data_IF_449685661135
#
_entry.id   IF_449685661135
#
_cell.length_a   1.000
_cell.length_b   1.000
_cell.length_c   1.000
_cell.angle_alpha   90.00
_cell.angle_beta   90.00
_cell.angle_gamma   90.00
#
_symmetry.space_group_name_H-M   'P 1'
#
loop_
_entity.id
_entity.type
_entity.pdbx_description
1 polymer ?
#
# COMPACT_ATOMS: atom_id res chain seq x y z
N UNK A 1 30.63 -0.81 -12.02
CA UNK A 1 29.70 -1.04 -11.22
C UNK A 1 29.60 0.22 -10.51
N UNK A 2 30.39 1.42 -10.34
CA UNK A 2 30.15 2.51 -9.37
C UNK A 2 29.72 3.20 -10.22
N UNK A 3 29.60 3.22 -11.88
CA UNK A 3 29.23 4.16 -12.82
C UNK A 3 28.01 3.68 -12.98
N UNK A 4 27.56 2.39 -12.98
CA UNK A 4 25.65 2.32 -12.58
C UNK A 4 25.38 2.75 -11.63
N UNK A 5 25.59 2.51 -10.46
CA UNK A 5 25.46 2.68 -9.36
C UNK A 5 25.04 4.21 -9.07
N UNK A 6 26.45 5.01 -9.59
CA UNK A 6 25.73 6.71 -9.36
C UNK A 6 24.53 6.65 -10.76
N UNK A 7 24.63 6.61 -12.09
CA UNK A 7 23.63 6.40 -12.83
C UNK A 7 22.31 5.82 -12.05
N UNK A 8 21.94 5.43 -11.35
CA UNK A 8 20.59 5.12 -10.62
C UNK A 8 20.39 5.39 -9.65
N UNK A 9 21.66 6.24 -8.64
CA UNK A 9 21.15 6.88 -7.45
C UNK A 9 21.09 8.34 -8.26
N UNK A 10 21.62 8.43 -9.65
CA UNK A 10 20.93 9.90 -10.42
C UNK A 10 19.63 10.21 -10.74
N UNK A 11 19.06 9.32 -11.52
CA UNK A 11 17.99 9.08 -11.55
C UNK A 11 17.13 8.94 -10.82
N UNK A 12 17.40 8.34 -9.07
CA UNK A 12 16.01 8.03 -8.10
C UNK A 12 16.42 9.79 -7.81
N UNK A 13 17.30 10.34 -7.70
CA UNK A 13 17.43 11.91 -7.39
C UNK A 13 16.47 12.68 -8.35
N UNK A 14 16.08 12.44 -9.50
CA UNK A 14 15.88 13.13 -10.52
C UNK A 14 14.56 12.51 -10.64
N UNK A 15 13.89 11.15 -10.08
CA UNK A 15 12.55 10.95 -9.64
C UNK A 15 11.86 11.61 -8.79
N UNK A 16 12.63 11.73 -7.44
CA UNK A 16 12.28 12.33 -6.23
C UNK A 16 12.41 13.93 -6.95
N UNK A 17 12.38 14.76 -7.44
CA UNK A 17 12.54 16.49 -7.87
C UNK A 17 10.96 16.26 -8.80
N UNK A 18 10.63 15.62 -9.33
CA UNK A 18 9.51 15.19 -10.38
C UNK A 18 8.36 14.57 -9.92
N UNK A 19 8.25 14.15 -9.21
CA UNK A 19 7.27 13.01 -8.28
C UNK A 19 6.63 13.28 -7.78
N UNK A 20 5.40 12.58 -7.66
CA UNK A 20 4.45 12.75 -6.50
C UNK A 20 4.92 11.53 -5.84
N UNK A 21 5.05 11.58 -4.57
CA UNK A 21 4.67 10.69 -4.14
C UNK A 21 3.71 10.52 -2.61
N UNK A 22 3.57 9.19 -2.44
CA UNK A 22 2.71 9.35 -1.40
C UNK A 22 2.64 8.20 -0.10
N UNK A 23 2.28 8.52 0.87
CA UNK A 23 3.07 7.49 2.24
C UNK A 23 1.20 7.31 2.12
N UNK A 24 1.29 5.95 2.53
CA UNK A 24 0.07 5.20 2.83
C UNK A 24 0.16 4.08 4.23
N UNK A 25 -0.82 4.12 4.99
CA UNK A 25 -0.92 3.43 5.97
C UNK A 25 -1.85 2.75 6.33
N UNK A 26 -2.25 1.68 6.54
CA UNK A 26 -3.20 0.82 6.70
C UNK A 26 -3.39 0.14 8.46
N UNK A 27 -4.42 0.65 9.01
CA UNK A 27 -4.71 0.59 10.57
C UNK A 27 -5.00 -0.81 10.80
N UNK A 28 -3.94 -1.80 11.14
CA UNK A 28 -4.53 -2.75 12.06
C UNK A 28 -5.34 -2.75 13.74
N UNK A 29 -6.32 -3.01 13.55
CA UNK A 29 -7.09 -3.11 15.12
C UNK A 29 -6.21 -3.97 15.53
N UNK A 30 -6.18 -3.80 17.37
CA UNK A 30 -5.96 -4.37 17.94
C UNK A 30 -6.49 -5.34 18.31
N UNK A 31 -6.07 -6.62 19.11
CA UNK A 31 -6.53 -7.85 19.56
C UNK A 31 -7.78 -7.50 20.89
N UNK A 32 -8.70 -8.23 20.90
CA UNK A 32 -9.59 -7.90 21.85
C UNK A 32 -8.96 -7.94 23.23
N UNK A 33 -9.27 -6.79 24.32
CA UNK A 33 -8.45 -6.40 25.33
C UNK A 33 -7.07 -5.31 25.31
N UNK A 34 -6.49 -5.38 24.21
CA UNK A 34 -5.28 -4.73 23.68
C UNK A 34 -5.67 -3.03 23.82
N UNK A 35 -4.75 -2.24 24.15
CA UNK A 35 -5.15 -0.79 23.61
C UNK A 35 -4.26 -0.46 22.28
N UNK A 36 -5.03 0.35 21.74
CA UNK A 36 -3.94 1.23 20.43
C UNK A 36 -2.28 1.30 20.78
N UNK A 37 -1.41 1.07 19.87
CA UNK A 37 -0.10 1.17 19.73
C UNK A 37 0.45 2.13 18.69
N UNK A 38 1.33 2.53 18.88
CA UNK A 38 1.60 2.87 17.81
C UNK A 38 1.99 1.86 16.43
N UNK A 39 2.16 0.62 16.67
CA UNK A 39 2.47 -0.62 15.88
C UNK A 39 1.29 -0.82 14.81
N UNK A 40 0.20 -0.32 15.29
CA UNK A 40 -1.12 -0.46 14.93
C UNK A 40 -1.12 0.48 13.54
N UNK A 41 -0.44 1.49 13.52
CA UNK A 41 -0.53 2.42 12.62
C UNK A 41 0.79 2.27 11.29
N UNK A 42 2.21 1.77 11.98
CA UNK A 42 3.06 1.94 11.56
C UNK A 42 3.57 0.29 11.06
N UNK A 43 3.06 -0.90 11.25
CA UNK A 43 3.32 -2.40 10.48
C UNK A 43 2.97 -2.42 9.20
N UNK A 44 2.27 -1.61 8.79
CA UNK A 44 1.40 -1.76 7.10
C UNK A 44 1.65 -0.58 6.89
N UNK A 45 2.35 0.36 6.99
CA UNK A 45 3.01 1.72 6.60
C UNK A 45 4.00 1.77 5.10
N UNK A 46 3.71 2.08 3.67
CA UNK A 46 3.55 2.01 2.52
C UNK A 46 4.28 3.59 2.40
N UNK A 47 5.28 3.92 1.09
CA UNK A 47 5.51 4.48 0.31
C UNK A 47 5.29 4.37 -1.12
N UNK A 48 4.68 4.62 -1.91
CA UNK A 48 4.11 4.89 -3.15
C UNK A 48 4.43 5.90 -3.79
N UNK A 49 4.99 5.73 -5.71
CA UNK A 49 4.99 6.41 -6.93
C UNK A 49 4.10 6.69 -7.39
N UNK A 50 3.59 7.85 -7.70
CA UNK A 50 2.41 8.27 -8.46
C UNK A 50 2.90 8.09 -9.96
N UNK A 51 2.92 7.19 -11.13
CA UNK A 51 3.19 7.17 -12.40
C UNK A 51 2.48 8.02 -13.52
N UNK A 52 1.61 8.07 -12.61
CA UNK A 52 0.55 9.34 -13.70
C UNK A 52 -0.84 9.36 -12.75
N UNK A 53 -2.04 10.04 -13.22
CA UNK A 53 -3.08 10.25 -12.40
C UNK A 53 -4.05 9.31 -12.26
N UNK A 54 -3.39 7.63 -13.14
CA UNK A 54 -4.34 6.52 -12.69
C UNK A 54 -3.61 5.42 -12.10
N UNK A 55 -2.31 5.67 -12.37
CA UNK A 55 -1.34 4.47 -11.59
C UNK A 55 -0.31 4.72 -10.93
N UNK A 56 -0.57 4.32 -9.21
CA UNK A 56 0.77 4.37 -8.17
C UNK A 56 1.31 2.74 -7.93
N UNK A 57 2.54 2.73 -7.93
CA UNK A 57 3.37 1.64 -7.52
C UNK A 57 4.06 1.62 -6.14
N UNK A 58 4.32 0.79 -5.77
CA UNK A 58 4.93 1.04 -4.31
C UNK A 58 5.32 -0.21 -3.38
N UNK A 59 5.57 0.00 -2.96
CA UNK A 59 5.86 -0.79 -1.45
C UNK A 59 5.58 -0.46 0.12
N UNK A 60 4.88 -1.73 0.70
CA UNK A 60 4.81 -1.33 1.75
C UNK A 60 4.68 -2.40 3.13
N UNK A 61 4.83 -1.56 3.93
CA UNK A 61 5.73 -3.17 5.34
C UNK A 61 4.54 -3.82 5.72
N UNK A 62 5.12 -5.35 6.09
CA UNK A 62 3.84 -6.09 6.28
C UNK A 62 4.36 -6.78 7.19
N UNK A 63 4.30 -6.59 8.51
CA UNK A 63 4.98 -7.31 9.89
C UNK A 63 5.91 -6.94 9.83
N UNK A 64 7.13 -8.39 9.63
CA UNK A 64 8.41 -8.06 9.48
C UNK A 64 8.48 -8.25 8.21
N UNK A 65 8.04 -8.35 6.82
CA UNK A 65 7.74 -8.70 5.93
C UNK A 65 7.91 -7.19 4.79
N UNK A 66 7.99 -7.17 3.40
CA UNK A 66 7.62 -6.31 2.63
C UNK A 66 7.17 -6.67 1.46
N UNK A 67 6.01 -5.88 1.05
CA UNK A 67 5.21 -6.19 -0.05
C UNK A 67 5.49 -5.20 -1.10
N UNK A 68 5.09 -5.88 -2.48
CA UNK A 68 5.00 -4.51 -3.37
C UNK A 68 3.06 -4.33 -3.94
N UNK A 69 3.44 -2.64 -3.99
CA UNK A 69 1.54 -2.71 -3.97
C UNK A 69 1.58 -2.11 -4.91
N UNK A 70 0.16 -2.14 -5.75
CA UNK A 70 0.03 -0.95 -6.68
C UNK A 70 -1.34 -0.72 -7.05
N UNK A 71 -1.72 0.62 -7.77
CA UNK A 71 -3.16 1.12 -6.99
C UNK A 71 -3.35 1.60 -8.34
N UNK A 72 -4.70 1.39 -9.48
CA UNK A 72 -5.39 2.00 -10.17
C UNK A 72 -6.65 2.99 -9.69
N UNK A 73 -6.54 4.29 -10.31
CA UNK A 73 -7.42 4.98 -9.69
C UNK A 73 -8.61 4.98 -10.96
N UNK A 74 -10.00 4.76 -10.44
CA UNK A 74 -11.02 5.00 -10.89
C UNK A 74 -11.70 6.57 -10.73
N UNK A 75 -12.78 6.85 -11.30
CA UNK A 75 -12.93 8.57 -11.09
C UNK A 75 -13.11 8.39 -9.69
N UNK A 76 -14.41 7.46 -8.93
CA UNK A 76 -14.62 7.60 -7.48
C UNK A 76 -14.40 6.62 -6.53
N UNK A 77 -12.99 5.65 -6.95
CA UNK A 77 -12.39 4.83 -6.46
C UNK A 77 -11.44 4.51 -6.94
N UNK A 78 -10.84 3.68 -5.98
CA UNK A 78 -9.14 3.02 -6.76
C UNK A 78 -9.28 1.32 -6.08
N UNK A 79 -8.59 0.86 -7.37
CA UNK A 79 -7.98 -0.81 -7.30
C UNK A 79 -7.03 -1.31 -6.47
N UNK A 80 -6.77 -1.77 -5.99
CA UNK A 80 -5.58 -2.23 -5.11
C UNK A 80 -5.23 -3.89 -5.74
N UNK A 81 -4.25 -4.25 -5.67
CA UNK A 81 -2.87 -5.40 -5.46
C UNK A 81 -1.94 -5.17 -4.97
N UNK A 82 -2.00 -6.19 -3.70
CA UNK A 82 -0.38 -6.45 -2.99
C UNK A 82 -0.28 -7.95 -2.57
N UNK A 83 0.91 -7.87 -2.86
CA UNK A 83 1.78 -9.12 -2.96
C UNK A 83 3.22 -9.21 -2.08
N UNK A 84 3.48 -10.38 -1.54
CA UNK A 84 4.78 -10.14 -1.23
C UNK A 84 5.79 -10.28 -2.22
N UNK A 85 7.18 -9.60 -1.58
CA UNK A 85 8.12 -9.66 -2.52
C UNK A 85 8.92 -11.74 -2.58
N UNK A 86 8.43 -12.30 -1.76
CA UNK A 86 9.03 -13.67 -1.64
C UNK A 86 8.42 -14.65 -2.81
N UNK A 87 9.07 -15.51 -2.82
CA UNK A 87 8.64 -16.68 -3.47
C UNK A 87 6.94 -17.13 -3.82
N UNK A 88 5.98 -16.30 -2.25
CA UNK A 88 4.77 -16.98 -2.31
C UNK A 88 4.05 -15.89 -2.68
N UNK A 89 4.51 -14.89 -3.62
CA UNK A 89 3.75 -14.12 -4.59
C UNK A 89 2.37 -14.30 -4.78
N UNK A 90 2.21 -15.57 -5.51
CA UNK A 90 1.17 -15.70 -6.32
C UNK A 90 -0.05 -16.21 -5.10
N UNK A 91 0.72 -16.63 -4.20
CA UNK A 91 0.13 -17.37 -3.11
C UNK A 91 -0.79 -16.09 -2.18
N UNK A 92 -0.03 -15.37 -2.07
CA UNK A 92 -0.36 -14.49 -0.77
C UNK A 92 -0.79 -13.06 -1.81
N UNK A 93 -1.01 -13.09 -2.73
CA UNK A 93 -1.75 -11.88 -3.15
C UNK A 93 -3.37 -11.33 -2.78
N UNK A 94 -3.21 -10.04 -2.54
CA UNK A 94 -4.36 -9.55 -2.30
C UNK A 94 -4.93 -8.49 -3.21
N UNK A 95 -6.26 -8.41 -3.58
CA UNK A 95 -6.71 -7.26 -4.18
C UNK A 95 -8.00 -6.48 -3.57
N UNK A 96 -8.09 -5.46 -3.41
CA UNK A 96 -8.81 -4.79 -2.69
C UNK A 96 -9.61 -3.67 -3.82
N UNK A 97 -10.78 -2.73 -3.07
CA UNK A 97 -11.53 -1.44 -3.53
C UNK A 97 -11.40 -0.66 -2.10
N UNK A 98 -10.76 0.67 -2.53
CA UNK A 98 -11.33 1.97 -1.47
C UNK A 98 -11.51 3.05 -2.20
N UNK A 99 -11.88 3.64 -1.31
CA UNK A 99 -11.62 5.15 -2.15
C UNK A 99 -11.46 6.03 -1.20
N UNK A 100 -10.76 7.11 -1.68
CA UNK A 100 -10.01 8.31 -0.70
C UNK A 100 -11.10 9.92 -0.50
N UNK A 101 -11.10 9.73 0.54
CA UNK A 101 -11.78 11.30 1.37
C UNK A 101 -10.83 11.95 1.83
N UNK A 102 -10.59 12.63 1.01
CA UNK A 102 -9.75 14.26 1.44
C UNK A 102 -10.45 14.80 2.42
N UNK A 103 -9.53 15.11 3.94
CA UNK A 103 -9.74 15.02 5.44
C UNK A 103 -9.49 16.33 5.45
N UNK A 104 -7.90 16.87 5.10
CA UNK A 104 -7.19 18.10 5.09
C UNK A 104 -6.09 18.18 4.44
N UNK A 105 -5.73 19.30 3.23
CA UNK A 105 -4.81 19.59 2.07
C UNK A 105 -4.64 18.27 1.41
N UNK A 106 -3.60 17.52 1.83
CA UNK A 106 -2.86 16.57 0.81
C UNK A 106 -2.84 15.30 2.25
N UNK A 107 -3.75 15.33 2.66
CA UNK A 107 -4.44 14.28 3.84
C UNK A 107 -5.82 13.32 3.30
N UNK A 108 -5.40 11.87 3.16
CA UNK A 108 -6.95 11.46 3.20
C UNK A 108 -6.94 10.18 3.73
N UNK A 109 -8.07 9.87 4.20
CA UNK A 109 -8.99 8.65 4.76
C UNK A 109 -9.52 7.64 3.53
N UNK A 110 -9.05 6.38 3.79
CA UNK A 110 -9.27 5.38 3.02
C UNK A 110 -9.28 4.29 3.51
N UNK A 111 -10.91 4.36 3.66
CA UNK A 111 -11.69 2.99 3.81
C UNK A 111 -11.79 1.98 2.57
N UNK A 112 -11.52 0.95 2.42
CA UNK A 112 -10.98 0.13 1.92
C UNK A 112 -11.55 -1.49 2.29
N UNK A 113 -11.33 -2.37 1.33
CA UNK A 113 -12.17 -3.81 1.53
C UNK A 113 -11.41 -4.77 0.32
N UNK A 114 -10.85 -5.37 1.20
CA UNK A 114 -9.91 -6.40 0.59
C UNK A 114 -9.83 -8.05 0.66
N UNK A 115 -9.64 -8.59 -0.36
CA UNK A 115 -10.33 -10.08 -0.53
C UNK A 115 -8.65 -10.50 -0.71
N UNK A 116 -8.54 -11.50 -0.73
CA UNK A 116 -7.01 -12.86 -0.20
C UNK A 116 -7.25 -13.56 -2.23
N UNK A 117 -6.55 -13.69 -2.88
CA UNK A 117 -6.57 -14.80 -4.11
C UNK A 117 -6.26 -15.90 -3.69
N UNK A 118 -6.47 -16.07 -2.79
CA UNK A 118 -5.98 -17.52 -2.21
C UNK A 118 -7.48 -17.89 -1.35
N UNK A 119 -7.91 -18.85 -1.77
CA UNK A 119 -8.34 -19.82 -0.09
C UNK A 119 -8.26 -20.27 0.72
N UNK A 120 -9.24 -20.08 1.99
CA UNK A 120 -8.54 -20.94 3.34
C UNK A 120 -9.18 -22.36 3.18
N UNK A 121 -8.39 -22.56 4.25
CA UNK A 121 -8.47 -24.28 4.42
C UNK A 121 -10.23 -24.74 4.17
N UNK A 122 -10.97 -23.93 4.04
CA UNK A 122 -12.74 -24.30 4.08
C UNK A 122 -12.88 -24.04 2.47
N UNK A 123 -11.83 -23.60 1.83
CA UNK A 123 -12.73 -23.24 0.39
C UNK A 123 -13.11 -21.86 0.04
N UNK A 124 -13.05 -21.02 0.73
CA UNK A 124 -13.61 -19.48 1.15
C UNK A 124 -12.60 -18.18 1.06
N UNK A 125 -12.91 -17.71 0.27
CA UNK A 125 -12.21 -16.16 0.58
C UNK A 125 -12.55 -15.13 1.21
N UNK A 126 -11.94 -15.14 2.71
CA UNK A 126 -12.77 -14.36 3.37
C UNK A 126 -12.36 -12.22 3.22
N UNK A 127 -13.05 -11.44 3.12
CA UNK A 127 -12.70 -10.11 2.73
C UNK A 127 -12.33 -9.63 4.30
N UNK A 128 -11.71 -8.76 3.93
CA UNK A 128 -11.45 -7.67 5.64
C UNK A 128 -11.47 -6.15 4.51
N UNK A 129 -12.65 -5.58 5.82
CA UNK A 129 -12.74 -4.10 5.77
C UNK A 129 -11.43 -3.63 6.50
N UNK A 130 -10.34 -2.45 5.40
CA UNK A 130 -9.47 -1.17 6.27
C UNK A 130 -9.87 -0.32 6.18
N UNK A 131 -9.12 0.73 7.34
CA UNK A 131 -8.92 1.76 7.11
C UNK A 131 -8.07 2.39 7.12
N UNK A 132 -7.54 3.17 6.18
CA UNK A 132 -6.27 3.43 6.14
C UNK A 132 -5.99 4.97 6.16
N UNK A 133 -4.63 5.33 5.96
CA UNK A 133 -4.68 7.01 5.86
C UNK A 133 -3.50 7.08 4.78
N UNK A 134 -3.63 8.15 3.76
CA UNK A 134 -2.95 8.56 2.78
C UNK A 134 -2.33 10.10 2.76
N UNK A 135 -1.17 10.30 2.76
CA UNK A 135 -0.67 11.68 2.40
C UNK A 135 0.31 12.04 1.18
N UNK A 136 0.00 13.01 0.14
CA UNK A 136 0.61 12.67 -1.44
C UNK A 136 1.05 13.89 -1.25
N UNK A 137 2.17 13.93 -1.91
CA UNK A 137 2.88 15.12 -1.80
C UNK A 137 2.84 16.33 -2.66
#
# INVERSE_FOLDING_TARGET
>A
MKKMFLTMALALVTMISSAQFMVVTTMTQPADGEEWAMSNITDNMGIGYVLNDKMTLGIVKNGDGMDMWGRYNLSFAWLTMQAPTDSTMMDNMNIGIGYSLKVWNALYVEPSYTIPMKENSEGNREGKMRLGLAYRF
#
